data_IF_089447427968
#
_entry.id   IF_089447427968
#
_cell.length_a   1.000
_cell.length_b   1.000
_cell.length_c   1.000
_cell.angle_alpha   90.00
_cell.angle_beta   90.00
_cell.angle_gamma   90.00
#
_symmetry.space_group_name_H-M   'P 1'
#
loop_
_entity.id
_entity.type
_entity.pdbx_description
1 polymer ?
#
# COMPACT_ATOMS: atom_id res chain seq x y z
N UNK A 1 -11.65 -32.68 -1.97
CA UNK A 1 -10.24 -33.14 -3.05
C UNK A 1 -11.12 -33.79 -4.29
N UNK A 2 -11.50 -34.83 -4.38
CA UNK A 2 -12.21 -35.65 -5.34
C UNK A 2 -12.56 -35.24 -5.73
N UNK A 3 -14.35 -34.16 -5.34
CA UNK A 3 -14.97 -33.81 -6.40
C UNK A 3 -14.40 -32.51 -7.02
N UNK A 4 -13.51 -31.73 -6.23
CA UNK A 4 -13.10 -30.65 -6.95
C UNK A 4 -12.05 -31.47 -8.13
N UNK A 5 -11.37 -32.31 -8.29
CA UNK A 5 -10.68 -32.73 -9.44
C UNK A 5 -11.90 -32.81 -10.46
N UNK A 6 -12.64 -34.08 -10.20
CA UNK A 6 -14.02 -34.29 -11.06
C UNK A 6 -14.49 -33.16 -12.02
N UNK A 7 -14.56 -31.74 -10.95
CA UNK A 7 -14.61 -30.39 -11.93
C UNK A 7 -14.14 -29.33 -12.49
N UNK A 8 -12.66 -30.23 -12.37
CA UNK A 8 -11.42 -29.53 -12.92
C UNK A 8 -11.12 -28.32 -12.40
N UNK A 9 -11.63 -28.25 -10.66
CA UNK A 9 -11.12 -27.15 -9.67
C UNK A 9 -9.91 -27.72 -9.33
N UNK A 10 -8.90 -26.79 -8.52
CA UNK A 10 -7.92 -26.79 -7.77
C UNK A 10 -7.91 -26.74 -6.13
N UNK A 11 -7.70 -27.81 -5.73
CA UNK A 11 -8.13 -27.23 -4.20
C UNK A 11 -6.24 -26.89 -3.80
N UNK A 12 -6.65 -25.63 -3.20
CA UNK A 12 -5.77 -24.70 -2.81
C UNK A 12 -5.10 -25.18 -1.81
N UNK A 13 -4.24 -24.97 -1.14
CA UNK A 13 -3.53 -25.61 0.15
C UNK A 13 -3.97 -23.87 1.40
N UNK A 14 -4.01 -24.30 2.64
CA UNK A 14 -4.64 -23.40 3.52
C UNK A 14 -3.18 -21.89 3.76
N UNK A 15 -2.22 -22.04 3.22
CA UNK A 15 -1.68 -21.33 3.14
C UNK A 15 -1.44 -20.29 2.04
N UNK A 16 -1.90 -20.54 0.34
CA UNK A 16 -2.33 -19.82 0.08
C UNK A 16 -3.68 -18.76 0.15
N UNK A 17 -4.63 -19.37 1.41
CA UNK A 17 -5.73 -18.69 1.67
C UNK A 17 -5.32 -17.77 2.05
N UNK A 18 -4.40 -17.74 3.33
CA UNK A 18 -3.58 -16.77 4.10
C UNK A 18 -2.47 -16.26 3.21
N UNK A 19 -2.41 -16.07 2.49
CA UNK A 19 -1.01 -15.86 1.52
C UNK A 19 -1.79 -14.63 0.75
N UNK A 20 -3.38 -14.41 0.40
CA UNK A 20 -4.11 -13.60 -0.09
C UNK A 20 -3.74 -11.90 0.59
N UNK A 21 -3.51 -12.07 2.03
CA UNK A 21 -3.25 -10.69 2.69
C UNK A 21 -1.69 -10.53 2.93
N UNK A 22 -0.49 -11.84 2.91
CA UNK A 22 0.63 -11.25 3.24
C UNK A 22 1.72 -11.02 2.23
N UNK A 23 1.22 -11.56 1.01
CA UNK A 23 1.80 -11.15 -0.24
C UNK A 23 2.51 -9.30 0.02
N UNK A 24 1.60 -8.96 0.09
CA UNK A 24 1.89 -6.92 0.30
C UNK A 24 2.54 -7.01 1.42
N UNK A 25 2.40 -7.45 2.77
CA UNK A 25 3.50 -7.03 4.09
C UNK A 25 4.41 -7.21 3.46
N UNK A 26 5.28 -8.60 3.44
CA UNK A 26 6.55 -9.09 2.96
C UNK A 26 7.38 -7.58 1.81
N UNK A 27 6.29 -7.17 0.95
CA UNK A 27 6.97 -6.17 0.08
C UNK A 27 7.25 -4.69 0.72
N UNK A 28 6.16 -4.31 2.07
CA UNK A 28 6.26 -2.88 2.37
C UNK A 28 7.37 -2.81 3.75
N UNK A 29 7.23 -4.17 4.63
CA UNK A 29 7.51 -4.02 5.64
C UNK A 29 8.77 -5.40 5.88
N UNK A 30 8.91 -6.17 4.79
CA UNK A 30 9.97 -7.02 5.42
C UNK A 30 9.44 -8.39 6.01
N UNK A 31 8.35 -8.46 6.42
CA UNK A 31 7.67 -9.38 7.18
C UNK A 31 6.42 -9.88 6.88
N UNK A 32 5.79 -10.92 7.32
CA UNK A 32 4.74 -11.99 6.33
C UNK A 32 3.32 -11.79 7.77
N UNK A 33 3.78 -11.38 8.46
CA UNK A 33 2.99 -11.37 9.71
C UNK A 33 1.94 -9.45 10.22
N UNK A 34 0.79 -9.35 10.98
CA UNK A 34 0.14 -8.27 11.22
C UNK A 34 1.08 -7.67 12.42
N UNK A 35 1.46 -6.68 12.12
CA UNK A 35 2.34 -5.88 13.48
C UNK A 35 1.32 -4.68 13.21
N UNK A 36 1.40 -3.90 14.17
CA UNK A 36 1.21 -4.26 15.96
C UNK A 36 0.25 -4.83 16.16
N UNK A 37 0.44 -4.58 17.68
CA UNK A 37 -0.66 -5.44 18.46
C UNK A 37 -1.65 -4.33 18.61
N UNK A 38 -3.09 -5.40 18.76
CA UNK A 38 -4.15 -4.78 18.84
C UNK A 38 -4.54 -3.36 20.02
N UNK A 39 -3.83 -3.31 20.95
CA UNK A 39 -3.26 -2.58 21.93
C UNK A 39 -2.56 -1.30 21.64
N UNK A 40 -2.14 -1.29 20.26
CA UNK A 40 -1.57 -0.16 19.81
C UNK A 40 -2.31 0.66 18.79
N UNK A 41 -3.50 0.38 18.34
CA UNK A 41 -4.42 0.97 18.05
C UNK A 41 -4.80 2.39 18.80
N UNK A 42 -4.64 2.28 20.48
CA UNK A 42 -4.74 3.41 21.06
C UNK A 42 -4.03 4.77 20.77
N UNK A 43 -2.87 4.54 20.69
CA UNK A 43 -1.85 5.40 20.00
C UNK A 43 -2.01 6.27 18.84
N UNK A 44 -3.43 5.21 17.83
CA UNK A 44 -3.73 6.01 16.64
C UNK A 44 -5.00 7.35 16.93
N UNK A 45 -4.88 8.13 16.19
CA UNK A 45 -5.33 9.39 15.56
C UNK A 45 -6.49 9.02 14.71
N UNK A 46 -6.28 7.99 13.57
CA UNK A 46 -6.87 7.83 12.67
C UNK A 46 -6.96 6.19 12.33
N UNK A 47 -7.98 5.62 12.27
CA UNK A 47 -7.99 4.22 11.99
C UNK A 47 -9.12 3.76 10.60
N UNK A 48 -8.55 3.14 9.81
CA UNK A 48 -9.17 2.24 8.73
C UNK A 48 -9.68 1.25 8.81
N UNK A 49 -10.57 0.45 8.54
CA UNK A 49 -11.23 -0.73 8.49
C UNK A 49 -11.22 -1.05 7.18
N UNK A 50 -10.28 -1.81 6.19
CA UNK A 50 -10.43 -1.80 4.96
C UNK A 50 -10.76 -3.55 5.16
N UNK A 51 -12.20 -3.87 4.36
CA UNK A 51 -12.35 -5.17 3.93
C UNK A 51 -12.16 -5.93 5.14
N UNK A 52 -12.31 -5.57 6.45
CA UNK A 52 -12.39 -6.29 7.68
C UNK A 52 -13.62 -5.86 8.57
N UNK A 53 -14.56 -6.63 9.11
CA UNK A 53 -15.58 -6.66 10.18
C UNK A 53 -14.98 -7.15 11.23
N UNK A 54 -14.60 -5.96 11.62
CA UNK A 54 -13.80 -6.02 13.09
C UNK A 54 -14.54 -6.87 13.97
N UNK A 55 -15.78 -6.12 14.44
CA UNK A 55 -16.94 -6.57 15.31
C UNK A 55 -16.67 -7.85 15.60
N UNK A 56 -16.88 -8.92 13.76
CA UNK A 56 -17.41 -10.15 13.91
C UNK A 56 -16.21 -10.99 13.93
N UNK A 57 -15.46 -10.72 13.24
CA UNK A 57 -14.12 -11.38 12.62
C UNK A 57 -13.22 -11.06 13.34
N UNK A 58 -12.79 -10.40 14.66
CA UNK A 58 -11.93 -10.18 14.92
C UNK A 58 -12.40 -9.94 16.55
N UNK A 59 -13.35 -10.32 16.89
CA UNK A 59 -14.38 -10.08 18.43
C UNK A 59 -13.42 -9.79 18.84
N UNK A 60 -12.30 -9.96 19.57
CA UNK A 60 -11.73 -9.78 20.69
C UNK A 60 -10.34 -8.43 20.06
N UNK A 61 -10.66 -7.94 19.69
CA UNK A 61 -9.87 -6.37 18.86
C UNK A 61 -10.97 -5.28 18.56
N UNK A 62 -12.29 -5.40 18.59
CA UNK A 62 -13.98 -4.63 18.13
C UNK A 62 -13.72 -3.61 19.33
N UNK A 63 -12.93 -3.77 20.71
CA UNK A 63 -13.29 -2.74 21.76
C UNK A 63 -12.12 -1.96 21.97
N UNK A 64 -10.73 -2.06 20.72
CA UNK A 64 -10.10 -0.91 20.88
C UNK A 64 -10.41 -0.40 19.78
N UNK A 65 -11.19 -0.72 18.32
CA UNK A 65 -11.77 0.14 17.57
C UNK A 65 -13.11 1.35 18.26
N UNK A 66 -13.83 0.76 18.67
CA UNK A 66 -14.48 1.38 19.26
C UNK A 66 -13.93 2.36 20.41
N UNK A 67 -12.89 1.87 21.65
CA UNK A 67 -12.64 2.80 22.84
C UNK A 67 -11.58 3.97 22.02
N UNK A 68 -10.86 3.90 20.91
CA UNK A 68 -9.96 4.61 20.37
C UNK A 68 -10.94 6.14 20.07
N UNK A 69 -11.80 5.97 19.86
CA UNK A 69 -12.92 7.30 19.25
C UNK A 69 -12.95 7.95 20.30
N UNK A 70 -13.39 7.20 21.88
CA UNK A 70 -13.37 8.61 23.26
C UNK A 70 -11.77 9.24 23.46
N UNK A 71 -11.24 9.04 22.64
CA UNK A 71 -9.42 9.93 22.82
C UNK A 71 -9.59 10.83 21.61
N UNK A 72 -10.34 10.76 20.96
CA UNK A 72 -10.56 11.33 19.36
C UNK A 72 -9.84 11.09 18.33
N UNK A 73 -9.70 9.64 18.29
CA UNK A 73 -9.50 9.26 17.12
C UNK A 73 -10.39 9.13 16.14
N UNK A 74 -10.42 9.39 14.87
CA UNK A 74 -11.28 9.06 13.60
C UNK A 74 -11.07 7.52 12.92
N UNK A 75 -12.59 7.29 12.80
CA UNK A 75 -12.35 5.78 12.47
C UNK A 75 -13.25 5.55 11.21
N UNK A 76 -12.89 5.01 10.05
CA UNK A 76 -13.24 4.87 8.70
C UNK A 76 -13.47 3.13 8.39
N UNK A 77 -14.92 2.89 7.90
CA UNK A 77 -14.65 1.31 7.65
C UNK A 77 -14.80 1.51 5.88
N UNK A 78 -14.21 0.94 5.82
CA UNK A 78 -14.42 0.82 3.72
C UNK A 78 -14.69 -0.81 3.42
N UNK A 79 -15.70 -1.18 3.06
CA UNK A 79 -16.78 -1.86 3.16
C UNK A 79 -17.88 -1.78 1.82
N UNK A 80 -18.24 -2.90 0.98
CA UNK A 80 -19.02 -2.93 0.11
C UNK A 80 -20.22 -2.71 0.70
N UNK A 81 -20.74 -3.62 1.67
CA UNK A 81 -22.11 -3.25 2.57
C UNK A 81 -21.63 -2.58 4.02
N UNK A 82 -23.31 -2.50 4.55
CA UNK A 82 -22.94 -1.83 6.15
C UNK A 82 -23.37 -2.81 7.02
N UNK A 83 -22.17 -3.10 7.39
CA UNK A 83 -21.54 -4.37 8.22
C UNK A 83 -21.64 -4.01 9.42
N UNK A 84 -21.26 -4.88 10.72
CA UNK A 84 -21.04 -4.46 11.81
C UNK A 84 -20.02 -3.25 12.27
N UNK A 85 -18.82 -3.37 11.58
CA UNK A 85 -17.91 -2.35 11.64
C UNK A 85 -18.33 -1.07 10.60
N UNK A 86 -19.38 -0.84 10.06
CA UNK A 86 -19.25 0.34 9.53
C UNK A 86 -20.95 1.03 10.32
N UNK A 87 -21.35 0.37 10.88
CA UNK A 87 -21.80 1.01 11.97
C UNK A 87 -21.20 1.91 13.17
N UNK A 88 -20.27 1.04 13.80
CA UNK A 88 -19.07 1.66 14.85
C UNK A 88 -18.05 2.60 14.74
N UNK A 89 -17.74 3.19 13.07
CA UNK A 89 -16.81 4.06 12.23
C UNK A 89 -17.63 5.32 12.05
N UNK A 90 -16.73 6.61 12.11
CA UNK A 90 -17.08 7.28 12.00
C UNK A 90 -17.52 7.87 10.53
N UNK A 91 -16.81 7.23 9.40
CA UNK A 91 -17.30 7.59 8.20
C UNK A 91 -17.60 5.65 7.63
N UNK A 92 -18.26 5.34 6.88
CA UNK A 92 -18.87 4.52 5.91
C UNK A 92 -17.92 4.93 4.82
N UNK A 93 -16.81 4.53 4.09
CA UNK A 93 -16.64 4.29 2.23
C UNK A 93 -17.44 2.97 1.70
N UNK A 94 -17.85 3.11 0.43
CA UNK A 94 -18.73 2.24 0.17
C UNK A 94 -18.39 1.79 -1.41
N UNK A 95 -17.05 1.60 -1.53
CA UNK A 95 -16.31 1.70 -3.22
C UNK A 95 -17.18 0.25 -3.39
N UNK A 96 -17.42 0.32 -5.13
CA UNK A 96 -17.75 -0.73 -6.17
C UNK A 96 -17.13 -1.59 -5.58
N UNK A 97 -17.28 -3.08 -6.11
CA UNK A 97 -16.32 -4.22 -5.33
C UNK A 97 -15.82 -4.47 -7.18
N UNK A 98 -13.96 -4.44 -6.44
CA UNK A 98 -13.31 -4.73 -7.18
C UNK A 98 -12.60 -2.94 -7.45
N UNK A 99 -12.99 -2.13 -7.08
CA UNK A 99 -12.61 -0.55 -6.99
C UNK A 99 -11.40 0.00 -6.03
N UNK A 100 -10.90 -1.13 -4.72
CA UNK A 100 -10.42 -0.90 -3.96
C UNK A 100 -9.33 -0.25 -4.27
N UNK A 101 -8.31 -0.98 -5.40
CA UNK A 101 -7.16 0.17 -5.98
C UNK A 101 -7.82 1.39 -6.17
N UNK A 102 -8.51 1.84 -7.10
CA UNK A 102 -8.60 3.02 -7.19
C UNK A 102 -9.28 4.09 -5.99
N UNK A 103 -10.05 3.51 -5.34
CA UNK A 103 -9.68 4.15 -4.09
C UNK A 103 -8.88 4.73 -3.06
N UNK A 104 -7.56 3.66 -3.28
CA UNK A 104 -5.91 3.85 -2.74
C UNK A 104 -5.40 4.66 -3.42
N UNK A 105 -5.19 4.52 -4.33
CA UNK A 105 -4.80 5.65 -5.65
C UNK A 105 -5.39 7.03 -5.43
N UNK A 106 -6.96 6.66 -5.33
CA UNK A 106 -6.93 8.69 -5.30
C UNK A 106 -6.68 9.10 -3.90
N UNK A 107 -6.65 8.52 -2.83
CA UNK A 107 -6.09 9.07 -1.60
C UNK A 107 -4.69 9.31 -1.83
N UNK A 108 -3.96 8.37 -2.21
CA UNK A 108 -2.41 8.55 -2.61
C UNK A 108 -2.31 10.31 -3.46
N UNK A 109 -3.10 10.21 -4.56
CA UNK A 109 -3.31 11.42 -5.09
C UNK A 109 -3.37 12.26 -4.04
N UNK A 110 -4.44 12.72 -3.31
CA UNK A 110 -4.93 13.69 -2.78
C UNK A 110 -3.28 14.14 -1.53
N UNK A 111 -3.23 12.92 -0.98
CA UNK A 111 -1.63 13.11 -0.13
C UNK A 111 -0.33 13.49 -1.06
N UNK A 112 -0.69 13.38 -2.42
CA UNK A 112 0.85 13.69 -3.12
C UNK A 112 0.36 15.47 -3.99
N UNK A 113 -0.80 15.73 -3.87
CA UNK A 113 -1.13 17.06 -4.59
C UNK A 113 -1.28 18.41 -3.29
N UNK A 114 -1.78 17.66 -2.20
CA UNK A 114 -1.70 18.63 -1.05
C UNK A 114 -0.46 18.41 -0.07
N UNK A 115 0.48 17.45 -0.20
CA UNK A 115 1.87 17.53 0.97
C UNK A 115 2.90 17.87 -0.28
N UNK A 116 3.04 17.14 -1.20
CA UNK A 116 4.18 17.31 -1.84
C UNK A 116 4.02 18.61 -3.14
N UNK A 117 3.29 18.33 -4.04
CA UNK A 117 2.80 19.50 -5.02
C UNK A 117 2.24 21.07 -4.48
N UNK A 118 1.57 20.93 -3.72
CA UNK A 118 0.76 22.29 -3.56
C UNK A 118 1.58 23.21 -2.61
N UNK A 119 1.93 22.15 -1.51
CA UNK A 119 2.45 23.04 0.31
C UNK A 119 4.04 22.08 0.09
N UNK A 120 4.43 21.25 -0.53
CA UNK A 120 5.52 20.65 -0.21
C UNK A 120 6.42 20.48 1.58
N UNK A 121 5.79 19.58 2.26
CA UNK A 121 5.83 19.38 3.72
C UNK A 121 7.23 18.81 4.11
N UNK A 122 7.94 19.32 4.72
CA UNK A 122 9.10 19.01 4.95
C UNK A 122 8.98 17.39 5.53
N UNK A 123 7.97 17.21 6.69
CA UNK A 123 7.80 15.84 6.74
C UNK A 123 7.64 14.65 5.88
N UNK A 124 6.77 15.24 4.74
CA UNK A 124 6.19 14.13 3.69
C UNK A 124 7.69 13.91 3.14
N UNK A 125 8.22 14.99 2.63
CA UNK A 125 9.47 14.84 2.01
C UNK A 125 10.62 14.03 2.69
N UNK A 126 10.93 13.90 3.93
CA UNK A 126 11.63 13.28 4.77
C UNK A 126 11.36 11.50 5.00
N UNK A 127 9.90 11.75 5.26
CA UNK A 127 9.38 10.55 5.07
C UNK A 127 9.74 9.24 4.21
N UNK A 128 9.43 10.41 2.74
CA UNK A 128 9.33 9.60 1.34
C UNK A 128 10.97 9.39 0.86
N UNK A 129 11.83 10.31 1.42
CA UNK A 129 13.31 9.75 1.13
C UNK A 129 14.00 8.57 1.84
N UNK A 130 13.14 8.61 3.48
CA UNK A 130 13.84 7.53 3.81
C UNK A 130 13.30 6.26 3.56
N UNK A 131 11.76 6.21 3.47
CA UNK A 131 10.99 5.00 3.82
C UNK A 131 10.32 4.36 2.54
N UNK A 132 10.54 5.62 1.12
CA UNK A 132 9.77 4.98 -0.15
C UNK A 132 10.90 4.81 -1.13
N UNK A 133 10.36 4.47 -2.36
CA UNK A 133 10.90 4.52 -3.48
C UNK A 133 11.29 6.01 -4.21
N UNK A 134 10.28 6.89 -3.68
CA UNK A 134 10.61 8.29 -4.33
C UNK A 134 11.43 9.07 -4.88
N UNK A 135 12.73 8.69 -3.94
CA UNK A 135 14.42 9.13 -4.86
C UNK A 135 14.51 8.53 -5.50
N UNK A 136 14.48 7.06 -6.11
CA UNK A 136 14.66 6.45 -7.05
C UNK A 136 14.83 6.39 -8.52
N UNK A 137 15.61 6.95 -8.85
CA UNK A 137 15.60 7.13 -10.62
C UNK A 137 15.20 6.26 -11.52
N UNK A 138 14.05 6.90 -12.21
CA UNK A 138 13.18 5.99 -13.11
C UNK A 138 14.01 6.14 -14.70
N UNK A 139 14.38 5.65 -15.30
CA UNK A 139 14.49 5.19 -17.09
C UNK A 139 12.69 5.34 -17.43
N UNK A 140 12.84 6.51 -18.19
CA UNK A 140 11.98 6.89 -19.19
C UNK A 140 11.75 6.39 -20.46
N UNK A 141 10.72 5.98 -21.50
CA UNK A 141 10.63 5.15 -22.78
C UNK A 141 9.41 5.93 -23.05
N UNK A 142 9.58 6.18 -24.42
CA UNK A 142 8.64 7.20 -25.14
C UNK A 142 7.77 5.55 -25.25
N UNK A 143 6.14 6.31 -25.08
CA UNK A 143 5.29 5.05 -25.69
C UNK A 143 4.18 6.02 -26.78
N UNK A 144 3.74 5.53 -27.47
CA UNK A 144 2.51 5.68 -28.34
C UNK A 144 0.97 5.55 -27.17
N UNK A 145 -0.06 6.11 -26.76
CA UNK A 145 -0.79 5.92 -25.82
C UNK A 145 -2.30 5.74 -27.11
N UNK A 146 -3.30 5.31 -26.47
CA UNK A 146 -4.76 4.73 -27.42
C UNK A 146 -5.00 5.93 -27.86
N UNK A 147 -4.79 7.51 -27.80
CA UNK A 147 -4.97 8.25 -28.50
C UNK A 147 -4.52 8.83 -29.73
N UNK A 148 -2.80 8.06 -29.90
CA UNK A 148 -1.93 8.36 -30.67
C UNK A 148 -0.99 9.48 -30.38
N UNK A 149 -0.89 9.75 -28.96
CA UNK A 149 -0.04 10.56 -28.81
C UNK A 149 1.13 10.15 -28.42
N UNK A 150 1.89 10.71 -28.33
CA UNK A 150 3.57 10.24 -27.63
C UNK A 150 3.70 10.88 -26.25
N UNK A 151 3.80 10.16 -25.02
CA UNK A 151 4.20 9.99 -24.19
C UNK A 151 5.62 9.07 -23.30
N UNK A 152 6.26 10.27 -22.60
CA UNK A 152 7.23 9.23 -21.95
C UNK A 152 6.59 8.55 -20.39
N UNK A 153 6.84 7.42 -20.53
CA UNK A 153 6.27 6.70 -19.27
C UNK A 153 7.49 6.21 -18.51
N UNK A 154 7.30 5.58 -17.36
CA UNK A 154 8.19 5.04 -16.37
C UNK A 154 8.42 3.33 -16.82
N UNK A 155 9.51 3.27 -17.27
CA UNK A 155 10.17 2.10 -17.70
C UNK A 155 10.31 1.08 -16.29
N UNK A 156 11.79 1.20 -16.05
CA UNK A 156 12.56 0.45 -15.12
C UNK A 156 13.40 1.81 -14.05
N UNK A 157 13.70 0.93 -13.21
CA UNK A 157 14.47 1.57 -12.22
C UNK A 157 16.31 1.99 -13.00
N UNK A 158 16.90 3.46 -12.47
CA UNK A 158 18.16 3.09 -13.22
C UNK A 158 19.16 2.55 -12.13
N UNK A 159 20.22 1.82 -12.59
CA UNK A 159 21.00 0.93 -12.46
C UNK A 159 22.44 1.72 -12.22
N UNK A 160 23.07 1.30 -11.21
CA UNK A 160 24.57 1.38 -11.58
C UNK A 160 25.29 0.86 -12.86
N UNK A 161 24.67 -0.18 -13.70
CA UNK A 161 25.74 -0.49 -14.87
C UNK A 161 24.95 0.54 -15.73
N UNK A 162 23.68 1.63 -15.76
CA UNK A 162 23.50 2.07 -16.84
C UNK A 162 25.01 3.78 -17.15
N UNK A 163 25.51 3.58 -15.86
CA UNK A 163 26.75 4.36 -15.62
C UNK A 163 28.06 3.74 -15.24
N UNK A 164 28.56 3.26 -16.36
CA UNK A 164 29.91 2.68 -15.95
C UNK A 164 30.89 3.40 -16.04
N UNK A 165 31.99 3.46 -15.35
CA UNK A 165 33.00 4.55 -14.67
C UNK A 165 32.38 5.91 -14.23
N UNK A 166 31.53 6.02 -13.57
CA UNK A 166 30.84 7.16 -12.94
C UNK A 166 30.43 6.47 -11.41
N UNK A 167 29.46 5.44 -11.56
CA UNK A 167 29.02 4.84 -10.43
C UNK A 167 30.02 3.83 -10.01
N UNK A 168 30.08 2.97 -8.78
CA UNK A 168 30.36 1.72 -8.56
C UNK A 168 29.66 0.57 -8.93
N UNK A 169 30.62 -0.23 -9.95
CA UNK A 169 30.53 -0.70 -10.92
C UNK A 169 31.13 -2.62 -9.67
N UNK A 170 31.28 -2.60 -8.99
CA UNK A 170 31.71 -3.75 -7.75
C UNK A 170 30.43 -4.02 -7.24
N UNK A 171 30.54 -5.70 -7.11
CA UNK A 171 29.35 -6.43 -6.15
C UNK A 171 28.09 -6.64 -7.15
N UNK A 172 28.30 -6.61 -8.64
CA UNK A 172 26.77 -6.47 -9.34
C UNK A 172 26.38 -5.34 -9.53
N UNK A 173 26.67 -4.83 -10.55
CA UNK A 173 25.95 -3.07 -10.56
C UNK A 173 24.58 -3.28 -10.92
N UNK A 174 23.97 -4.18 -11.76
CA UNK A 174 22.29 -4.18 -12.08
C UNK A 174 21.51 -4.65 -11.11
N UNK A 175 22.06 -4.98 -9.74
CA UNK A 175 21.46 -4.73 -8.05
C UNK A 175 21.17 -3.78 -7.77
N UNK A 176 21.69 -2.97 -8.12
CA UNK A 176 21.79 -1.10 -7.21
C UNK A 176 21.95 -0.54 -8.03
N UNK A 177 20.01 0.23 -7.24
CA UNK A 177 19.39 0.72 -7.78
C UNK A 177 20.16 2.28 -7.29
N UNK A 178 19.51 3.39 -8.33
CA UNK A 178 20.53 4.73 -8.06
C UNK A 178 18.93 5.22 -7.65
N UNK A 179 19.52 6.33 -6.93
CA UNK A 179 18.68 7.32 -5.68
C UNK A 179 19.32 8.88 -6.03
N UNK A 180 18.16 9.67 -6.43
CA UNK A 180 18.76 11.32 -5.86
C UNK A 180 19.20 11.61 -4.82
N UNK A 181 20.45 11.86 -4.83
CA UNK A 181 21.05 12.60 -3.30
C UNK A 181 20.83 14.23 -2.73
N UNK A 182 21.18 14.14 -1.55
CA UNK A 182 21.05 15.42 -0.97
C UNK A 182 21.73 16.65 -1.56
N UNK A 183 23.26 16.46 -2.42
CA UNK A 183 23.64 16.94 -3.37
C UNK A 183 23.47 17.20 -4.78
N UNK A 184 22.30 16.37 -5.30
CA UNK A 184 22.39 16.66 -6.65
C UNK A 184 22.65 15.40 -7.22
#
# INVERSE_FOLDING_TARGET
>A
SRYLSLLGGVCMSFYDWYCDLPPSSPQVWGEQTDVPESADWYNSTFIMAWGSNVPQTRTPDAHFFTEVRYKGAKTVAVTPDYSEVAKLADLWMHPKQGTDAAVAMAMGHVILKEFYFDKRSAYFDDYARRYTDLPLLVVLKEKTLPDGRKALVPDRYVRASDFPGQLDQSNNPDWKTVAYGENG
#
